data_IF_881882497055
#
_entry.id   IF_881882497055
#
_cell.length_a   1.000
_cell.length_b   1.000
_cell.length_c   1.000
_cell.angle_alpha   90.00
_cell.angle_beta   90.00
_cell.angle_gamma   90.00
#
_symmetry.space_group_name_H-M   'P 1'
#
loop_
_entity.id
_entity.type
_entity.pdbx_description
1 polymer ?
#
# COMPACT_ATOMS: atom_id res chain seq x y z
N UNK A 1 4.54 11.07 -23.48
CA UNK A 1 3.30 10.62 -22.98
C UNK A 1 3.16 10.53 -21.65
N UNK A 2 2.32 12.01 -20.88
CA UNK A 2 2.66 12.28 -19.61
C UNK A 2 1.64 11.46 -19.04
N UNK A 3 3.04 10.88 -17.85
CA UNK A 3 1.74 9.84 -16.95
C UNK A 3 1.79 11.07 -15.51
N UNK A 4 2.27 12.10 -15.31
CA UNK A 4 2.02 13.50 -14.95
C UNK A 4 0.77 13.37 -14.19
N UNK A 5 0.00 13.09 -14.61
CA UNK A 5 -1.81 13.00 -14.11
C UNK A 5 -2.52 11.47 -13.51
N UNK A 6 -1.46 10.89 -13.35
CA UNK A 6 -1.96 9.77 -12.63
C UNK A 6 -2.20 9.81 -11.51
N UNK A 7 -3.17 8.80 -10.71
CA UNK A 7 -4.08 8.70 -9.72
C UNK A 7 -2.46 8.45 -8.98
N UNK A 8 -2.35 9.55 -7.55
CA UNK A 8 -0.97 8.96 -6.98
C UNK A 8 -1.43 7.36 -6.76
N UNK A 9 -2.20 6.16 -6.20
CA UNK A 9 -1.95 4.82 -6.05
C UNK A 9 -1.58 4.48 -7.27
N UNK A 10 -1.46 4.67 -8.64
CA UNK A 10 -1.31 4.57 -9.66
C UNK A 10 0.09 4.54 -10.29
N UNK A 11 0.15 5.60 -9.66
CA UNK A 11 2.20 6.20 -9.61
C UNK A 11 2.70 5.21 -8.65
N UNK A 12 2.28 5.13 -7.46
CA UNK A 12 3.36 4.46 -6.44
C UNK A 12 2.97 3.17 -6.72
N UNK A 13 2.06 2.28 -7.37
CA UNK A 13 2.10 1.06 -8.40
C UNK A 13 3.25 0.71 -8.81
N UNK A 14 3.32 1.77 -10.09
CA UNK A 14 4.50 1.70 -10.97
C UNK A 14 6.03 1.98 -9.97
N UNK A 15 5.92 2.76 -9.80
CA UNK A 15 7.31 2.74 -8.43
C UNK A 15 7.79 1.23 -7.54
N UNK A 16 6.76 1.02 -7.07
CA UNK A 16 7.15 -0.43 -6.72
C UNK A 16 7.00 -1.93 -7.36
N UNK A 17 6.76 -1.28 -9.02
CA UNK A 17 6.91 -2.43 -9.82
C UNK A 17 8.18 -2.62 -10.19
N UNK A 18 8.54 -0.97 -10.84
CA UNK A 18 10.01 -0.98 -10.73
C UNK A 18 11.17 -1.16 -9.98
N UNK A 19 10.88 -1.01 -8.45
CA UNK A 19 11.94 -1.46 -7.36
C UNK A 19 12.21 -2.94 -7.09
N UNK A 20 10.76 -3.85 -6.85
CA UNK A 20 10.58 -5.25 -7.44
C UNK A 20 11.22 -5.64 -8.55
N UNK A 21 11.24 -5.61 -9.72
CA UNK A 21 11.76 -5.80 -10.67
C UNK A 21 13.70 -5.74 -10.50
N UNK A 22 14.01 -4.07 -10.14
CA UNK A 22 15.42 -4.27 -10.30
C UNK A 22 15.99 -4.75 -8.76
N UNK A 23 15.27 -5.29 -7.87
CA UNK A 23 15.65 -6.15 -6.90
C UNK A 23 15.69 -7.86 -7.38
N UNK A 24 15.29 -7.94 -8.73
CA UNK A 24 14.94 -9.60 -9.39
C UNK A 24 13.87 -10.08 -8.20
N UNK A 25 12.54 -9.31 -8.08
CA UNK A 25 12.00 -10.46 -6.92
C UNK A 25 11.43 -11.07 -7.78
N UNK A 26 11.11 -12.53 -7.51
CA UNK A 26 9.87 -12.84 -8.48
C UNK A 26 8.47 -12.64 -7.76
N UNK A 27 7.86 -12.71 -9.16
CA UNK A 27 6.46 -12.35 -8.42
C UNK A 27 5.35 -12.97 -7.39
N UNK A 28 6.07 -14.11 -7.33
CA UNK A 28 5.07 -14.98 -6.48
C UNK A 28 5.33 -14.26 -4.80
N UNK A 29 6.72 -13.90 -4.86
CA UNK A 29 7.17 -13.44 -3.41
C UNK A 29 7.12 -11.99 -3.44
N UNK A 30 6.66 -11.13 -4.39
CA UNK A 30 6.24 -9.75 -4.71
C UNK A 30 4.99 -9.72 -4.20
N UNK A 31 4.06 -10.72 -4.60
CA UNK A 31 2.31 -10.48 -4.36
C UNK A 31 2.27 -10.91 -3.02
N UNK A 32 2.99 -12.15 -2.67
CA UNK A 32 2.73 -12.82 -0.81
C UNK A 32 3.50 -11.86 0.20
N UNK A 33 4.69 -10.14 -0.25
CA UNK A 33 4.71 -9.18 0.24
C UNK A 33 3.61 -7.99 -0.01
N UNK A 34 3.23 -8.15 -0.86
CA UNK A 34 2.10 -6.80 -1.26
C UNK A 34 0.81 -7.16 -0.04
N UNK A 35 0.69 -8.33 0.17
CA UNK A 35 -0.36 -8.79 0.52
C UNK A 35 -0.15 -8.54 2.27
N UNK A 36 1.10 -9.16 2.89
CA UNK A 36 1.80 -8.59 3.76
C UNK A 36 1.57 -7.02 4.61
N UNK A 37 2.04 -6.23 3.21
CA UNK A 37 1.70 -4.94 3.32
C UNK A 37 0.22 -4.31 3.62
N UNK A 38 -0.43 -4.43 2.58
CA UNK A 38 -1.79 -4.49 2.83
C UNK A 38 -2.88 -4.83 3.76
N UNK A 39 -2.83 -5.73 4.52
CA UNK A 39 -2.78 -6.00 5.74
C UNK A 39 -2.53 -5.41 7.03
N UNK A 40 -1.26 -5.17 6.64
CA UNK A 40 -0.72 -3.71 8.04
C UNK A 40 -1.33 -2.29 7.50
N UNK A 41 -1.65 -1.63 6.52
CA UNK A 41 -2.46 -0.44 6.02
C UNK A 41 -3.98 -1.08 6.35
N UNK A 42 -4.71 -1.48 6.44
CA UNK A 42 -5.67 -2.27 6.98
C UNK A 42 -5.85 -1.77 8.43
N UNK A 43 -4.75 -2.72 8.95
CA UNK A 43 -5.12 -2.51 10.83
C UNK A 43 -4.70 -1.42 11.16
N UNK A 44 -3.75 -0.34 10.43
CA UNK A 44 -3.83 1.15 10.74
C UNK A 44 -4.92 1.72 10.78
N UNK A 45 -5.35 2.13 9.16
CA UNK A 45 -6.62 2.04 8.99
C UNK A 45 -7.73 1.60 10.24
N UNK A 46 -7.75 0.96 10.67
CA UNK A 46 -9.02 0.25 11.61
C UNK A 46 -8.82 0.74 12.63
N UNK A 47 -7.47 1.09 13.23
CA UNK A 47 -6.71 1.70 14.47
C UNK A 47 -6.84 3.14 14.95
N UNK A 48 -6.52 3.23 13.55
CA UNK A 48 -7.32 5.13 13.18
C UNK A 48 -8.76 5.47 13.65
N UNK A 49 -9.64 4.70 12.83
CA UNK A 49 -11.29 4.88 13.47
C UNK A 49 -11.33 3.98 15.13
N UNK A 50 -10.38 3.81 15.82
CA UNK A 50 -10.80 3.30 16.97
C UNK A 50 -10.12 3.75 18.47
N UNK A 51 -9.66 5.07 17.83
CA UNK A 51 -9.58 6.55 18.28
C UNK A 51 -10.00 7.73 18.53
N UNK A 52 -11.57 7.30 18.00
CA UNK A 52 -12.63 8.47 18.29
C UNK A 52 -14.12 7.43 18.26
N UNK A 53 -13.86 7.00 19.75
CA UNK A 53 -15.23 7.15 20.70
C UNK A 53 -15.36 6.49 21.97
N UNK A 54 -14.58 7.92 22.55
CA UNK A 54 -15.04 8.11 24.28
C UNK A 54 -15.63 9.07 24.20
N UNK A 55 -17.27 8.80 23.90
CA UNK A 55 -18.69 9.68 23.78
C UNK A 55 -18.08 9.64 25.17
N UNK A 56 -18.60 11.40 25.66
CA UNK A 56 -19.17 11.36 27.08
C UNK A 56 -20.20 10.78 27.62
N UNK A 57 -19.93 9.95 28.91
CA UNK A 57 -21.00 9.88 29.71
C UNK A 57 -20.10 10.03 31.21
#
# INVERSE_FOLDING_TARGET
MSVENAPPELQLAVDLIYLLECNEIAPETALAALEIVQRDYQEKLKNSKSSLSVSYL
#
